data_IF_012334886569
#
_entry.id   IF_012334886569
#
_cell.length_a   1.000
_cell.length_b   1.000
_cell.length_c   1.000
_cell.angle_alpha   90.00
_cell.angle_beta   90.00
_cell.angle_gamma   90.00
#
_symmetry.space_group_name_H-M   'P 1'
#
loop_
_entity.id
_entity.type
_entity.pdbx_description
1 polymer ?
#
# COMPACT_ATOMS: atom_id res chain seq x y z
N UNK A 1 11.06 12.89 -8.80
CA UNK A 1 10.08 13.88 -8.47
C UNK A 1 9.84 13.72 -6.80
N UNK A 2 8.53 13.31 -6.94
CA UNK A 2 7.47 12.99 -6.15
C UNK A 2 8.09 13.22 -4.51
N UNK A 3 8.97 11.90 -4.60
CA UNK A 3 9.78 11.95 -3.32
C UNK A 3 11.03 12.86 -2.78
N UNK A 4 11.77 13.27 -3.70
CA UNK A 4 13.03 14.51 -3.83
C UNK A 4 11.86 16.10 -3.39
N UNK A 5 10.43 15.84 -3.63
CA UNK A 5 9.62 17.35 -3.14
C UNK A 5 9.35 16.70 -1.81
N UNK A 6 9.30 15.64 -1.32
CA UNK A 6 8.89 15.15 0.21
C UNK A 6 9.65 15.49 0.77
N UNK A 7 11.19 15.47 0.62
CA UNK A 7 12.29 14.80 1.10
C UNK A 7 12.90 16.60 1.25
N UNK A 8 12.97 17.50 0.66
CA UNK A 8 12.89 18.84 0.84
C UNK A 8 11.89 19.42 1.17
N UNK A 9 10.55 18.89 1.36
CA UNK A 9 9.96 19.65 2.44
C UNK A 9 10.08 19.39 4.16
N UNK A 10 10.46 18.25 4.06
CA UNK A 10 10.80 17.61 5.31
C UNK A 10 12.04 18.39 5.84
N UNK A 11 12.94 18.91 4.64
CA UNK A 11 14.48 19.30 6.03
C UNK A 11 13.89 21.31 6.11
N UNK A 12 13.17 21.74 4.70
CA UNK A 12 12.76 23.18 5.16
C UNK A 12 11.72 23.49 6.27
N UNK A 13 10.92 22.02 6.73
CA UNK A 13 10.08 22.35 8.17
C UNK A 13 10.80 21.88 9.26
N UNK A 14 11.63 21.30 8.92
CA UNK A 14 12.84 21.15 10.28
C UNK A 14 13.87 22.11 10.69
N UNK A 15 14.43 22.73 9.08
CA UNK A 15 15.07 24.23 9.03
C UNK A 15 14.02 25.50 9.92
N UNK A 16 12.96 25.55 9.69
CA UNK A 16 11.97 26.24 9.98
C UNK A 16 11.66 25.99 11.63
N UNK A 17 11.67 24.30 11.92
CA UNK A 17 11.14 24.24 13.79
C UNK A 17 9.79 23.82 14.14
N UNK A 18 8.84 23.55 12.56
CA UNK A 18 7.26 23.13 13.11
C UNK A 18 8.22 21.79 11.93
N UNK A 19 7.38 20.03 12.83
CA UNK A 19 7.26 20.35 14.17
C UNK A 19 8.42 19.62 15.02
N UNK A 20 8.51 19.31 16.14
CA UNK A 20 9.24 18.93 17.28
C UNK A 20 10.38 17.86 16.59
N UNK A 21 11.50 17.81 16.21
CA UNK A 21 12.57 17.08 15.61
C UNK A 21 11.92 15.34 16.86
N UNK A 22 12.24 14.72 15.87
CA UNK A 22 11.59 13.28 16.31
C UNK A 22 13.14 13.10 16.96
N UNK A 23 13.16 12.12 17.88
CA UNK A 23 14.49 11.58 18.70
C UNK A 23 14.99 10.62 18.14
N UNK A 24 16.01 10.74 17.28
CA UNK A 24 16.79 9.76 16.38
C UNK A 24 16.98 9.07 16.89
N UNK A 25 16.47 7.89 17.46
CA UNK A 25 17.21 6.89 18.44
C UNK A 25 17.78 5.67 17.52
N UNK A 26 18.72 5.20 17.59
CA UNK A 26 19.33 4.19 17.02
C UNK A 26 18.03 2.71 17.11
N UNK A 27 17.71 2.84 18.24
CA UNK A 27 16.75 1.67 18.16
C UNK A 27 15.02 2.27 17.37
N UNK A 28 15.24 3.21 17.45
CA UNK A 28 13.90 3.90 16.52
C UNK A 28 14.27 3.55 14.75
N UNK A 29 15.57 4.26 14.24
CA UNK A 29 15.90 3.72 13.34
C UNK A 29 16.34 2.00 12.79
N UNK A 30 17.01 1.52 13.43
CA UNK A 30 16.62 -0.22 13.41
C UNK A 30 15.23 -0.82 13.14
N UNK A 31 14.32 -0.08 13.87
CA UNK A 31 13.05 -0.26 13.71
C UNK A 31 12.64 0.14 12.01
N UNK A 32 12.74 1.35 12.14
CA UNK A 32 12.25 1.79 10.58
C UNK A 32 12.77 1.41 9.35
N UNK A 33 14.39 1.48 9.55
CA UNK A 33 14.96 0.62 7.95
C UNK A 33 14.10 -0.34 7.43
N UNK A 34 13.90 -1.73 7.79
CA UNK A 34 13.02 -2.12 6.99
C UNK A 34 12.05 -1.99 6.45
N UNK A 35 10.80 -1.16 7.39
CA UNK A 35 9.89 -0.77 7.01
C UNK A 35 10.51 0.67 5.56
N UNK A 36 11.22 1.33 5.97
CA UNK A 36 11.98 1.90 4.64
C UNK A 36 12.03 1.34 3.67
N UNK A 37 12.95 0.29 3.47
CA UNK A 37 13.14 -0.66 2.16
C UNK A 37 11.79 -0.94 1.96
N UNK A 38 11.11 -1.63 2.66
CA UNK A 38 9.98 -2.12 2.02
C UNK A 38 8.71 -1.04 1.32
N UNK A 39 8.98 0.07 2.07
CA UNK A 39 8.11 1.04 1.43
C UNK A 39 8.46 1.12 -0.08
N UNK A 40 10.34 1.45 0.22
CA UNK A 40 10.99 1.56 -1.54
C UNK A 40 10.74 0.82 -2.54
N UNK A 41 10.40 -1.03 -1.59
CA UNK A 41 10.73 -1.75 -3.12
C UNK A 41 8.90 -1.57 -3.18
N UNK A 42 8.02 -1.33 -2.73
CA UNK A 42 6.55 -1.44 -2.60
C UNK A 42 6.47 0.06 -3.93
N UNK A 43 7.09 0.72 -3.64
CA UNK A 43 6.96 1.86 -4.98
C UNK A 43 7.70 1.81 -6.19
N UNK A 44 8.99 1.00 -6.54
CA UNK A 44 9.32 0.74 -7.40
C UNK A 44 8.69 -0.58 -8.08
N UNK A 45 7.97 -1.45 -7.31
CA UNK A 45 6.99 -2.32 -8.08
C UNK A 45 5.95 -2.00 -8.05
N UNK A 46 4.95 -0.78 -7.96
CA UNK A 46 3.85 0.01 -7.85
C UNK A 46 4.09 0.57 -9.40
N UNK A 47 5.22 1.37 -9.96
CA UNK A 47 5.97 1.86 -10.77
C UNK A 47 5.89 0.72 -11.69
N UNK A 48 6.59 -0.21 -11.69
CA UNK A 48 6.49 -1.18 -12.74
C UNK A 48 4.91 -1.84 -12.97
N UNK A 49 4.12 -2.16 -12.16
CA UNK A 49 3.02 -2.77 -12.54
C UNK A 49 2.65 -1.66 -13.52
N UNK A 50 2.29 -0.58 -13.15
CA UNK A 50 1.80 1.07 -13.96
C UNK A 50 2.00 0.64 -15.81
N UNK A 51 3.34 0.20 -15.66
CA UNK A 51 4.36 0.16 -17.03
C UNK A 51 3.43 -1.38 -18.06
N UNK A 52 3.10 -2.34 -17.07
CA UNK A 52 3.14 -3.48 -17.44
C UNK A 52 1.44 -4.07 -17.75
N UNK A 53 0.88 -3.51 -16.63
CA UNK A 53 -1.00 -3.72 -16.77
C UNK A 53 -1.29 -2.54 -16.92
N UNK A 54 -2.87 -2.69 -17.05
CA UNK A 54 -3.37 -1.33 -17.24
C UNK A 54 -3.92 -0.77 -15.81
N UNK A 55 -3.23 0.62 -15.54
CA UNK A 55 -3.68 1.49 -14.38
C UNK A 55 -4.92 0.72 -13.59
N UNK A 56 -5.84 0.31 -14.19
CA UNK A 56 -7.10 -0.20 -13.49
C UNK A 56 -6.86 -1.59 -12.48
N UNK A 57 -6.39 -2.16 -13.26
CA UNK A 57 -5.59 -3.35 -12.11
C UNK A 57 -4.73 -2.95 -10.86
N UNK A 58 -3.69 -2.32 -11.22
CA UNK A 58 -3.79 -1.68 -10.02
C UNK A 58 -4.49 -0.76 -9.10
N UNK A 59 -5.14 0.23 -8.96
CA UNK A 59 -6.08 0.43 -8.59
C UNK A 59 -7.12 -0.61 -7.55
N UNK A 60 -7.57 -1.50 -8.52
CA UNK A 60 -8.20 -2.48 -7.82
C UNK A 60 -7.20 -3.21 -6.77
N UNK A 61 -5.87 -3.72 -7.20
CA UNK A 61 -4.85 -4.04 -5.91
C UNK A 61 -4.71 -3.56 -4.74
N UNK A 62 -4.86 -2.12 -4.79
CA UNK A 62 -4.64 -1.33 -3.49
C UNK A 62 -6.18 -1.16 -2.95
N UNK A 63 -7.35 -0.93 -3.44
CA UNK A 63 -8.38 -1.40 -2.98
C UNK A 63 -8.89 -2.80 -1.50
N UNK A 64 -7.33 -3.77 -2.01
CA UNK A 64 -7.21 -4.63 -1.06
C UNK A 64 -6.37 -4.60 0.10
N UNK A 65 -5.50 -3.64 -0.24
CA UNK A 65 -4.53 -2.90 1.33
C UNK A 65 -5.44 -3.46 2.57
N UNK A 66 -6.53 -2.42 2.74
CA UNK A 66 -6.87 -3.10 3.85
C UNK A 66 -7.51 -4.55 4.53
N UNK A 67 -7.27 -5.37 3.68
CA UNK A 67 -7.74 -7.14 3.27
C UNK A 67 -6.50 -7.50 3.84
N UNK A 68 -5.46 -7.22 3.34
CA UNK A 68 -3.83 -7.72 3.74
C UNK A 68 -3.36 -7.53 4.71
N UNK A 69 -3.97 -5.79 5.42
CA UNK A 69 -3.55 -5.24 6.58
C UNK A 69 -4.13 -6.02 7.72
N UNK A 70 -5.13 -6.06 7.43
CA UNK A 70 -5.94 -7.03 8.82
C UNK A 70 -5.71 -8.64 8.68
N UNK A 71 -4.93 -9.33 7.94
CA UNK A 71 -4.57 -10.26 7.87
C UNK A 71 -3.39 -10.32 8.40
N UNK A 72 -2.78 -9.69 8.34
CA UNK A 72 -0.83 -9.23 8.60
C UNK A 72 -1.22 -9.03 10.08
N UNK A 73 -2.08 -8.69 10.58
CA UNK A 73 -2.33 -8.06 12.15
C UNK A 73 -2.85 -9.15 12.68
N UNK A 74 -3.76 -9.85 12.24
CA UNK A 74 -4.00 -11.13 12.75
C UNK A 74 -2.82 -12.44 12.93
N UNK A 75 -2.42 -12.64 11.39
CA UNK A 75 -1.17 -13.86 11.43
C UNK A 75 -0.29 -13.60 11.95
N UNK A 76 0.09 -12.09 12.03
CA UNK A 76 1.97 -11.62 11.91
C UNK A 76 1.92 -11.13 13.18
N UNK A 77 0.67 -10.21 13.92
CA UNK A 77 1.29 -9.45 15.18
C UNK A 77 0.15 -10.16 15.56
N UNK A 78 -0.53 -11.36 15.77
CA UNK A 78 -1.59 -11.95 16.62
C UNK A 78 -2.90 -11.22 17.50
N UNK A 79 -2.63 -9.79 17.06
CA UNK A 79 -4.35 -9.18 16.75
C UNK A 79 -5.46 -9.64 16.61
N UNK A 80 -6.53 -10.22 17.73
CA UNK A 80 -7.59 -10.06 17.70
C UNK A 80 -8.72 -9.36 16.92
N UNK A 81 -8.60 -9.58 15.34
CA UNK A 81 -9.56 -8.70 14.69
C UNK A 81 -11.32 -9.24 14.36
N UNK A 82 -12.06 -8.25 14.88
CA UNK A 82 -12.95 -8.93 15.46
C UNK A 82 -14.16 -9.02 13.77
N UNK A 83 -15.05 -10.12 14.06
CA UNK A 83 -15.16 -10.82 12.62
C UNK A 83 -16.32 -9.96 11.84
N UNK A 84 -17.04 -9.05 12.72
CA UNK A 84 -17.76 -7.75 12.06
C UNK A 84 -16.63 -7.05 10.89
N UNK A 85 -15.04 -6.58 11.23
CA UNK A 85 -14.18 -6.29 10.45
C UNK A 85 -14.26 -7.32 9.05
N UNK A 86 -13.88 -8.45 9.35
CA UNK A 86 -13.83 -9.59 8.01
C UNK A 86 -15.24 -9.25 7.42
N UNK A 87 -16.52 -9.02 7.91
CA UNK A 87 -17.84 -9.29 7.27
C UNK A 87 -17.62 -7.99 5.90
N UNK A 88 -17.45 -7.03 7.25
CA UNK A 88 -17.13 -5.42 6.22
C UNK A 88 -16.20 -5.50 4.52
N UNK A 89 -14.97 -6.24 5.39
CA UNK A 89 -14.10 -6.99 4.33
C UNK A 89 -14.18 -7.96 3.04
N UNK A 90 -15.59 -8.79 2.98
CA UNK A 90 -15.98 -9.59 1.72
C UNK A 90 -16.56 -8.99 1.42
N UNK A 91 -17.54 -8.00 0.79
CA UNK A 91 -18.01 -7.27 -0.19
C UNK A 91 -16.71 -6.38 -0.90
N UNK A 92 -15.46 -6.02 -0.15
CA UNK A 92 -14.57 -5.26 -0.51
C UNK A 92 -14.04 -6.53 -2.22
N UNK A 93 -13.13 -7.79 -1.39
CA UNK A 93 -12.67 -8.33 -2.11
C UNK A 93 -13.71 -9.37 -2.91
N UNK A 94 -15.05 -9.38 -2.91
CA UNK A 94 -16.33 -9.91 -4.24
C UNK A 94 -16.03 -9.17 -4.98
N UNK A 95 -16.10 -7.57 -4.77
CA UNK A 95 -15.86 -6.62 -5.38
C UNK A 95 -14.58 -6.53 -6.57
N UNK A 96 -13.17 -6.74 -6.06
CA UNK A 96 -12.29 -6.90 -6.36
C UNK A 96 -12.45 -7.99 -7.34
N UNK A 97 -12.74 -9.46 -7.33
CA UNK A 97 -12.61 -10.19 -7.81
C UNK A 97 -13.85 -10.42 -8.99
N UNK A 98 -15.32 -10.06 -8.82
CA UNK A 98 -15.68 -9.69 -9.91
C UNK A 98 -15.24 -8.55 -11.45
N UNK A 99 -14.66 -7.19 -10.98
CA UNK A 99 -13.99 -6.93 -11.57
C UNK A 99 -12.79 -7.14 -12.41
N UNK A 100 -12.31 -7.73 -11.75
CA UNK A 100 -10.43 -8.70 -12.41
C UNK A 100 -11.36 -9.48 -13.33
N UNK A 101 -12.48 -10.67 -13.27
CA UNK A 101 -13.34 -11.47 -13.71
C UNK A 101 -13.75 -10.64 -14.96
N UNK A 102 -14.69 -10.03 -14.93
CA UNK A 102 -15.15 -9.32 -16.26
C UNK A 102 -13.77 -8.49 -16.75
N UNK A 103 -13.08 -7.88 -16.33
CA UNK A 103 -11.82 -7.40 -17.08
C UNK A 103 -10.75 -8.55 -17.89
N UNK A 104 -10.88 -9.86 -17.51
CA UNK A 104 -10.37 -10.67 -18.13
C UNK A 104 -11.28 -11.21 -19.23
N UNK A 105 -12.88 -11.35 -19.37
CA UNK A 105 -13.64 -11.81 -20.18
C UNK A 105 -13.54 -10.28 -21.12
N UNK A 106 -13.51 -9.08 -21.11
CA UNK A 106 -13.32 -8.30 -21.42
C UNK A 106 -11.81 -7.91 -22.62
N UNK A 107 -10.75 -8.32 -22.18
CA UNK A 107 -9.79 -8.84 -22.83
C UNK A 107 -9.92 -10.12 -23.63
N UNK A 108 -10.83 -11.18 -23.56
CA UNK A 108 -10.67 -12.46 -23.95
C UNK A 108 -11.97 -11.92 -24.99
N UNK A 109 -12.52 -11.16 -25.01
CA UNK A 109 -13.50 -10.47 -26.26
C UNK A 109 -13.16 -9.69 -27.46
N UNK A 110 -11.92 -8.21 -26.74
CA UNK A 110 -11.26 -7.94 -27.84
C UNK A 110 -10.39 -8.86 -27.96
N UNK A 111 -9.78 -9.64 -27.81
CA UNK A 111 -8.63 -10.22 -28.77
C UNK A 111 -9.33 -11.13 -29.89
N UNK A 112 -10.74 -11.18 -30.32
CA UNK A 112 -11.59 -12.05 -31.47
C UNK A 112 -11.17 -11.13 -32.80
#
# INVERSE_FOLDING_TARGET
IHLLVGVVYCLVSWAVGLPKRAPIDSKLLKLLIPVAVCHAIGHITSNVSFAAVAVSFTHTVKALEPFFNAAASQFILGQQIPITLWLSLAPVVLGVYLFLYLLFTQKRRIGR
#
